data_IF_277246967505
#
_entry.id   IF_277246967505
#
_cell.length_a   1.000
_cell.length_b   1.000
_cell.length_c   1.000
_cell.angle_alpha   90.00
_cell.angle_beta   90.00
_cell.angle_gamma   90.00
#
_symmetry.space_group_name_H-M   'P 1'
#
loop_
_entity.id
_entity.type
_entity.pdbx_description
1 polymer ?
#
# COMPACT_ATOMS: atom_id res chain seq x y z
N UNK A 1 35.85 -13.57 21.01
CA UNK A 1 34.61 -13.33 20.84
C UNK A 1 34.27 -11.64 21.08
N UNK A 2 33.80 -11.07 19.85
CA UNK A 2 33.79 -9.65 19.88
C UNK A 2 32.48 -9.65 20.03
N UNK A 3 32.39 -9.22 21.46
CA UNK A 3 31.11 -8.65 22.08
C UNK A 3 29.78 -7.48 21.72
N UNK A 4 28.60 -7.56 21.59
CA UNK A 4 27.85 -6.62 20.97
C UNK A 4 28.59 -4.97 21.35
N UNK A 5 28.65 -4.25 20.21
CA UNK A 5 28.98 -2.67 20.28
C UNK A 5 27.37 -2.23 20.51
N UNK A 6 28.17 -1.02 20.98
CA UNK A 6 26.79 -0.06 21.44
C UNK A 6 27.18 1.01 20.99
N UNK A 7 26.60 1.89 20.16
CA UNK A 7 26.88 3.51 19.59
C UNK A 7 25.35 4.17 20.04
N UNK A 8 25.90 5.72 20.75
CA UNK A 8 24.98 6.72 21.08
C UNK A 8 25.56 8.00 20.28
N UNK A 9 24.69 8.71 19.33
CA UNK A 9 25.04 9.81 18.50
C UNK A 9 23.69 10.86 18.84
N UNK A 10 24.63 12.09 19.59
CA UNK A 10 23.78 13.20 19.91
C UNK A 10 24.46 14.31 19.10
N UNK A 11 25.65 14.25 18.28
CA UNK A 11 26.16 15.35 17.54
C UNK A 11 26.16 15.26 15.74
N UNK A 12 27.56 15.07 15.18
CA UNK A 12 27.29 15.07 13.66
C UNK A 12 28.38 14.25 13.61
N UNK A 13 27.46 13.16 12.72
CA UNK A 13 28.41 12.32 12.21
C UNK A 13 28.83 11.85 10.78
N UNK A 14 29.67 12.07 9.85
CA UNK A 14 29.61 12.33 8.64
C UNK A 14 30.57 11.44 7.38
N UNK A 15 29.56 10.90 6.78
CA UNK A 15 30.88 9.89 5.50
C UNK A 15 30.77 10.81 4.01
N UNK A 16 32.52 10.91 3.42
CA UNK A 16 32.38 11.76 2.45
C UNK A 16 32.16 10.63 0.89
N UNK A 17 32.63 9.14 1.60
CA UNK A 17 32.90 8.33 0.20
C UNK A 17 32.27 6.80 0.50
N UNK A 18 31.58 6.65 1.75
CA UNK A 18 30.82 5.83 1.49
C UNK A 18 29.77 5.55 2.50
N UNK A 19 29.86 5.29 3.59
CA UNK A 19 28.27 5.94 4.79
C UNK A 19 28.73 6.72 5.98
N UNK A 20 27.90 7.03 6.38
CA UNK A 20 28.15 7.74 8.06
C UNK A 20 28.44 6.60 9.07
N UNK A 21 27.98 5.74 8.89
CA UNK A 21 27.65 4.58 9.87
C UNK A 21 28.12 3.26 9.09
N UNK A 22 29.07 2.50 9.27
CA UNK A 22 28.94 0.85 8.81
C UNK A 22 28.82 0.10 9.53
N UNK A 23 28.04 -0.65 9.72
CA UNK A 23 27.42 -1.92 10.72
C UNK A 23 27.88 -3.25 10.29
N UNK A 24 29.31 -3.60 10.42
CA UNK A 24 30.02 -4.90 10.17
C UNK A 24 29.78 -5.61 11.16
N UNK A 25 29.11 -5.93 11.72
CA UNK A 25 29.06 -6.99 12.78
C UNK A 25 27.38 -7.21 13.44
N UNK A 26 27.92 -7.54 15.35
CA UNK A 26 26.44 -7.08 16.13
C UNK A 26 26.31 -5.87 16.66
N UNK A 27 25.73 -4.75 15.83
CA UNK A 27 26.16 -3.23 16.44
C UNK A 27 24.49 -2.76 17.11
N UNK A 28 24.85 -2.32 17.52
CA UNK A 28 23.25 -1.47 18.11
C UNK A 28 23.83 0.03 18.47
N UNK A 29 23.17 0.26 16.94
CA UNK A 29 22.93 2.04 17.41
C UNK A 29 21.88 2.71 18.76
N UNK A 30 22.19 2.41 19.50
CA UNK A 30 20.97 3.22 20.65
C UNK A 30 19.83 3.91 20.56
N UNK A 31 20.82 5.04 19.88
CA UNK A 31 19.96 6.46 20.30
C UNK A 31 20.57 7.66 19.26
N UNK A 32 20.28 7.85 18.19
CA UNK A 32 20.50 9.11 17.62
C UNK A 32 19.40 10.49 17.45
N UNK A 33 20.17 11.56 18.26
CA UNK A 33 19.26 12.53 18.42
C UNK A 33 20.17 13.46 17.65
N UNK A 34 21.50 13.05 17.18
CA UNK A 34 22.47 14.20 16.22
C UNK A 34 21.87 13.94 14.99
N UNK A 35 22.73 14.11 14.13
CA UNK A 35 22.89 13.87 12.57
C UNK A 35 23.45 12.85 12.50
N UNK A 36 23.44 11.85 11.85
CA UNK A 36 24.06 11.30 10.47
C UNK A 36 24.05 11.36 9.41
N UNK A 37 24.89 11.60 8.37
CA UNK A 37 24.76 11.76 6.68
C UNK A 37 26.34 10.74 6.16
N UNK A 38 25.84 10.40 4.91
CA UNK A 38 27.11 10.07 4.15
C UNK A 38 26.69 9.89 2.84
N UNK A 39 27.83 9.39 1.85
CA UNK A 39 27.36 9.55 0.17
C UNK A 39 28.16 8.43 -0.12
N UNK A 40 27.33 7.48 -0.93
CA UNK A 40 25.87 6.99 -0.70
C UNK A 40 24.84 6.97 0.65
N UNK A 41 25.38 6.50 1.36
CA UNK A 41 24.69 5.66 2.84
C UNK A 41 25.13 6.59 4.00
N UNK A 42 23.47 7.29 4.76
CA UNK A 42 23.20 7.37 6.14
C UNK A 42 24.23 6.45 6.63
N UNK A 43 23.48 5.32 7.06
CA UNK A 43 23.61 4.06 7.60
C UNK A 43 24.06 3.13 6.30
N UNK A 44 24.96 2.04 6.67
CA UNK A 44 24.86 1.14 5.90
C UNK A 44 24.83 -0.23 6.75
N UNK A 45 24.23 -1.15 7.12
CA UNK A 45 24.01 -2.31 8.01
C UNK A 45 24.61 -3.63 7.03
N UNK A 46 25.54 -4.02 7.16
CA UNK A 46 26.41 -5.31 6.63
C UNK A 46 27.08 -6.27 7.76
N UNK A 47 26.04 -6.35 9.01
CA UNK A 47 26.86 -7.21 9.56
C UNK A 47 26.90 -9.13 9.31
N UNK A 48 27.83 -9.75 9.34
CA UNK A 48 27.80 -10.97 8.89
C UNK A 48 27.51 -12.37 10.05
N UNK A 49 26.88 -11.47 11.45
CA UNK A 49 26.35 -12.31 12.21
C UNK A 49 25.98 -11.31 13.29
N UNK A 50 24.47 -12.13 13.63
CA UNK A 50 23.56 -11.69 14.22
C UNK A 50 22.26 -10.63 13.80
N UNK A 51 21.79 -9.89 14.76
CA UNK A 51 21.29 -8.99 14.32
C UNK A 51 21.41 -7.54 15.42
N UNK A 52 21.22 -6.47 13.56
CA UNK A 52 21.70 -5.38 13.79
C UNK A 52 20.60 -4.20 14.63
N UNK A 53 20.51 -3.53 15.35
CA UNK A 53 19.50 -2.19 15.64
C UNK A 53 19.65 -0.90 15.76
N UNK A 54 19.19 -0.26 14.88
CA UNK A 54 18.96 1.02 14.95
C UNK A 54 17.90 1.79 15.70
N UNK A 55 18.26 2.60 16.31
CA UNK A 55 17.41 3.69 17.14
C UNK A 55 17.70 5.52 16.39
N UNK A 56 16.70 6.11 15.72
CA UNK A 56 16.63 7.08 15.50
C UNK A 56 16.17 8.11 16.46
N UNK A 57 16.38 8.71 17.02
CA UNK A 57 15.69 9.32 17.90
C UNK A 57 14.78 10.68 17.65
N UNK A 58 13.14 11.36 18.08
CA UNK A 58 12.75 12.15 17.81
C UNK A 58 13.82 13.74 17.88
N UNK A 59 13.95 14.63 16.64
CA UNK A 59 15.13 15.27 16.14
C UNK A 59 16.20 14.82 15.72
N UNK A 60 16.43 13.43 15.88
CA UNK A 60 17.54 12.73 15.04
C UNK A 60 17.22 12.61 13.53
N UNK A 61 18.36 12.72 12.45
CA UNK A 61 18.58 12.87 11.56
C UNK A 61 19.60 12.15 10.91
N UNK A 62 19.08 11.49 9.87
CA UNK A 62 19.86 10.09 8.78
C UNK A 62 19.96 10.62 7.36
N UNK A 63 20.74 10.94 6.77
CA UNK A 63 20.56 11.13 5.47
C UNK A 63 21.97 10.65 4.35
N UNK A 64 21.63 10.41 3.23
CA UNK A 64 22.27 9.82 2.31
C UNK A 64 21.88 9.76 1.53
N UNK A 65 22.16 9.14 -0.39
CA UNK A 65 21.28 8.74 -1.62
C UNK A 65 20.61 8.28 -0.94
N UNK A 66 20.99 6.57 -0.04
CA UNK A 66 19.77 6.24 0.44
C UNK A 66 20.20 6.67 2.15
N UNK A 67 19.22 6.61 2.71
CA UNK A 67 19.59 7.15 4.29
C UNK A 67 19.64 5.65 4.57
N UNK A 68 19.33 4.73 4.73
CA UNK A 68 19.79 3.05 5.18
C UNK A 68 19.74 2.46 4.34
N UNK A 69 20.78 1.84 4.35
CA UNK A 69 20.76 0.08 3.68
C UNK A 69 21.13 -0.91 4.82
N UNK A 70 19.77 -1.99 4.80
CA UNK A 70 20.15 -2.76 5.62
C UNK A 70 20.58 -4.70 4.74
N UNK A 71 21.51 -4.36 4.22
CA UNK A 71 22.25 -5.49 3.83
C UNK A 71 22.67 -6.71 4.71
N UNK A 72 22.04 -6.75 6.36
CA UNK A 72 21.81 -7.75 7.30
C UNK A 72 20.61 -7.43 7.61
N UNK A 73 19.77 -8.92 8.36
CA UNK A 73 19.06 -8.75 9.50
C UNK A 73 18.97 -7.54 10.53
N UNK A 74 18.14 -6.53 10.52
CA UNK A 74 18.12 -5.65 11.26
C UNK A 74 17.21 -5.05 11.56
N UNK A 75 16.62 -4.58 12.79
CA UNK A 75 15.81 -3.64 13.25
C UNK A 75 15.91 -2.57 13.36
N UNK A 76 14.84 -1.46 12.55
CA UNK A 76 15.01 0.23 12.39
C UNK A 76 13.53 0.57 13.86
N UNK A 77 14.23 1.76 14.68
CA UNK A 77 13.07 2.01 15.21
C UNK A 77 13.27 3.82 15.30
N UNK A 78 12.69 4.46 14.33
CA UNK A 78 12.62 5.49 13.77
C UNK A 78 11.86 6.33 14.42
N UNK A 79 11.92 6.92 15.38
CA UNK A 79 10.97 8.85 16.34
C UNK A 79 11.80 9.99 15.08
N UNK A 80 13.03 9.99 14.63
CA UNK A 80 13.37 10.73 13.35
C UNK A 80 12.87 11.14 12.27
N UNK A 81 13.74 11.90 11.12
CA UNK A 81 13.77 11.28 10.49
C UNK A 81 15.12 10.49 9.70
N UNK A 82 14.49 9.79 8.47
CA UNK A 82 15.68 9.20 7.65
C UNK A 82 15.18 9.82 6.15
N UNK A 83 16.17 10.30 5.62
CA UNK A 83 15.98 10.90 3.98
C UNK A 83 16.60 10.38 2.92
N UNK A 84 16.29 9.19 2.05
CA UNK A 84 16.86 9.06 0.60
C UNK A 84 17.04 10.74 -0.42
N UNK A 85 18.55 11.13 -0.50
CA UNK A 85 18.55 12.50 -1.17
C UNK A 85 18.52 11.98 -2.70
N UNK A 86 18.77 12.99 -3.88
CA UNK A 86 19.05 13.23 -4.84
C UNK A 86 17.15 12.52 -5.93
N UNK A 87 17.63 12.12 -7.18
CA UNK A 87 16.47 11.61 -7.96
C UNK A 87 15.88 10.34 -7.41
N UNK A 88 16.87 9.15 -7.58
CA UNK A 88 17.08 7.86 -6.94
C UNK A 88 16.57 7.36 -5.82
N UNK A 89 16.92 8.51 -4.68
CA UNK A 89 17.06 8.21 -3.49
C UNK A 89 15.92 7.45 -2.61
N UNK A 90 16.58 6.55 -1.91
CA UNK A 90 15.92 5.53 -1.00
C UNK A 90 15.69 5.40 0.77
N UNK A 91 14.73 6.37 1.03
CA UNK A 91 14.92 6.40 2.64
C UNK A 91 15.24 5.24 3.56
N UNK A 92 14.69 4.41 3.42
CA UNK A 92 15.60 3.14 3.80
C UNK A 92 15.47 1.52 2.67
N UNK A 93 16.23 0.88 2.37
CA UNK A 93 16.52 0.06 1.73
C UNK A 93 16.66 -1.31 2.54
N UNK A 94 15.62 -1.93 2.94
CA UNK A 94 15.52 -3.56 3.09
C UNK A 94 16.26 -4.53 2.27
N UNK A 95 17.38 -4.78 2.13
CA UNK A 95 18.53 -5.47 1.04
C UNK A 95 18.19 -7.50 1.88
N UNK A 96 18.47 -7.38 3.19
CA UNK A 96 17.66 -8.40 3.90
C UNK A 96 16.27 -8.49 4.50
N UNK A 97 15.90 -9.54 4.83
CA UNK A 97 14.52 -9.42 6.01
C UNK A 97 15.03 -8.88 7.22
N UNK A 98 14.01 -7.42 7.31
CA UNK A 98 14.28 -6.54 8.15
C UNK A 98 12.96 -5.82 9.15
N UNK A 99 12.72 -5.68 10.14
CA UNK A 99 11.54 -4.77 10.80
C UNK A 99 12.27 -3.20 11.06
N UNK A 100 11.02 -2.30 10.51
CA UNK A 100 11.24 -1.04 10.56
C UNK A 100 9.71 -0.28 11.31
N UNK A 101 9.67 0.21 12.15
CA UNK A 101 9.32 0.64 12.59
C UNK A 101 9.20 2.19 12.79
N UNK A 102 7.91 2.58 11.92
CA UNK A 102 8.48 4.78 11.59
C UNK A 102 7.62 5.07 12.38
N UNK A 103 7.94 5.73 13.54
CA UNK A 103 7.02 6.91 14.57
C UNK A 103 7.36 8.38 14.21
N UNK A 104 8.48 8.54 12.94
CA UNK A 104 8.81 9.85 12.55
C UNK A 104 8.76 10.04 11.31
N UNK A 105 9.99 10.51 10.64
CA UNK A 105 9.50 10.31 8.82
C UNK A 105 10.52 9.62 7.94
N UNK A 106 9.88 9.16 7.22
CA UNK A 106 11.03 8.59 6.03
C UNK A 106 10.74 9.28 4.94
N UNK A 107 11.90 9.60 4.00
CA UNK A 107 11.42 10.49 2.79
C UNK A 107 12.70 9.62 2.03
N UNK A 108 11.55 9.29 0.66
CA UNK A 108 12.43 9.47 -0.75
C UNK A 108 12.81 10.05 -1.74
N UNK A 109 13.45 9.97 -2.42
CA UNK A 109 14.23 10.68 -3.47
C UNK A 109 12.96 11.38 -4.44
N UNK A 110 12.82 12.66 -4.92
CA UNK A 110 12.27 13.02 -5.80
C UNK A 110 11.12 12.21 -6.80
N UNK A 111 11.90 10.90 -7.28
CA UNK A 111 11.60 9.86 -8.61
C UNK A 111 12.06 8.60 -7.54
N UNK A 112 12.66 8.67 -6.15
CA UNK A 112 12.88 7.64 -5.48
C UNK A 112 11.90 6.65 -5.00
N UNK A 113 12.38 6.22 -3.27
CA UNK A 113 10.75 5.35 -2.90
C UNK A 113 11.47 5.79 -1.53
N UNK A 114 10.45 5.54 -0.75
CA UNK A 114 10.55 6.14 0.85
C UNK A 114 10.66 4.49 1.43
N UNK A 115 10.55 3.46 1.39
CA UNK A 115 11.04 2.18 2.04
C UNK A 115 11.01 1.16 0.46
N UNK A 116 12.01 0.31 0.54
CA UNK A 116 12.38 -0.52 -0.35
C UNK A 116 12.63 -1.74 0.01
N UNK A 117 11.44 -3.10 -0.67
CA UNK A 117 11.90 -4.19 -0.01
C UNK A 117 12.47 -5.05 -1.20
N UNK A 118 14.19 -5.60 -0.86
CA UNK A 118 14.87 -6.25 -1.71
C UNK A 118 14.90 -7.18 -1.11
N UNK A 119 14.25 -7.71 -0.04
CA UNK A 119 13.96 -8.75 0.41
C UNK A 119 12.76 -8.59 1.25
N UNK A 120 12.13 -10.13 2.15
CA UNK A 120 10.97 -9.69 2.72
C UNK A 120 11.10 -8.77 4.19
N UNK A 121 10.19 -8.81 4.58
CA UNK A 121 10.52 -8.02 6.10
C UNK A 121 9.19 -7.24 6.61
N UNK A 122 8.84 -6.57 7.57
CA UNK A 122 7.97 -6.18 8.26
C UNK A 122 8.49 -4.72 7.80
N UNK A 123 7.14 -3.54 8.30
CA UNK A 123 7.12 -2.06 7.92
C UNK A 123 5.90 -1.78 8.96
N UNK A 124 5.69 -0.90 9.84
CA UNK A 124 5.29 -0.72 10.81
C UNK A 124 4.81 0.98 10.35
N UNK A 125 3.98 1.40 10.04
CA UNK A 125 4.14 3.09 10.23
C UNK A 125 3.04 3.61 11.41
N UNK A 126 3.85 3.74 12.11
CA UNK A 126 2.44 4.45 13.12
C UNK A 126 1.67 5.41 13.17
N UNK A 127 0.88 5.80 13.92
CA UNK A 127 0.39 7.07 14.33
C UNK A 127 1.03 8.37 14.41
N UNK A 128 0.35 9.43 13.25
CA UNK A 128 1.37 10.60 13.32
C UNK A 128 2.46 10.33 12.18
N UNK A 129 3.46 9.29 12.15
CA UNK A 129 4.19 8.76 11.28
C UNK A 129 4.40 9.03 9.72
N UNK A 130 4.87 9.11 8.95
CA UNK A 130 5.11 9.42 7.52
C UNK A 130 6.00 8.77 6.45
N UNK A 131 5.76 7.83 5.72
CA UNK A 131 6.38 7.37 4.94
C UNK A 131 6.16 8.21 3.36
N UNK A 132 7.10 9.23 2.62
CA UNK A 132 6.55 9.69 1.39
C UNK A 132 7.70 9.74 0.52
N UNK A 133 7.88 9.39 -0.22
CA UNK A 133 8.36 10.29 -1.88
C UNK A 133 7.72 10.64 -2.83
N UNK A 134 8.83 11.43 -3.98
CA UNK A 134 8.35 11.79 -5.53
C UNK A 134 7.68 10.82 -6.24
N UNK A 135 8.62 9.30 -5.38
CA UNK A 135 8.33 8.64 -6.53
C UNK A 135 7.05 7.40 -5.41
N UNK A 136 7.63 5.93 -5.37
CA UNK A 136 6.67 5.30 -4.73
C UNK A 136 7.21 5.38 -3.40
N UNK A 137 5.62 5.50 -2.27
CA UNK A 137 5.86 5.63 -1.04
C UNK A 137 6.50 4.16 -0.65
N UNK A 138 6.05 3.03 -0.93
CA UNK A 138 6.62 1.49 -0.14
C UNK A 138 6.79 0.63 -1.51
N UNK A 139 7.83 0.25 -1.71
CA UNK A 139 7.99 -0.60 -2.86
C UNK A 139 8.63 -2.25 -2.66
N UNK A 140 7.71 -3.23 -3.25
CA UNK A 140 8.17 -4.62 -2.69
C UNK A 140 8.03 -5.40 -3.87
N UNK A 141 10.13 -5.70 -4.90
CA UNK A 141 10.21 -6.02 -5.28
C UNK A 141 10.75 -7.92 -5.69
N UNK A 142 11.30 -7.75 -4.04
CA UNK A 142 11.91 -8.69 -3.63
C UNK A 142 11.39 -10.28 -3.10
N UNK A 143 10.83 -9.94 -2.21
CA UNK A 143 10.17 -10.98 -1.36
C UNK A 143 8.70 -10.20 -0.68
N UNK A 144 7.79 -11.17 -0.29
CA UNK A 144 6.56 -10.33 0.24
C UNK A 144 6.82 -10.27 1.47
N UNK A 145 5.96 -9.09 1.54
CA UNK A 145 6.55 -8.12 3.05
C UNK A 145 4.93 -7.99 3.94
N UNK A 146 5.07 -7.52 4.91
CA UNK A 146 3.72 -7.51 5.72
C UNK A 146 4.04 -6.11 6.02
N UNK A 147 2.91 -5.14 5.86
CA UNK A 147 3.27 -3.58 6.18
C UNK A 147 1.84 -3.25 6.94
N UNK A 148 2.07 -2.39 7.85
CA UNK A 148 1.22 -2.05 8.87
C UNK A 148 0.88 -0.48 8.71
N UNK A 149 0.00 0.12 8.36
CA UNK A 149 0.07 1.42 8.59
C UNK A 149 -1.08 2.07 9.40
N UNK A 150 -0.63 3.01 10.02
CA UNK A 150 -1.14 3.77 10.91
C UNK A 150 -1.11 5.19 10.88
N UNK A 151 -0.31 5.59 10.37
CA UNK A 151 0.00 7.02 9.67
C UNK A 151 -0.52 7.23 8.29
N UNK A 152 0.66 8.08 7.62
CA UNK A 152 0.28 8.39 6.17
C UNK A 152 0.99 7.80 5.45
N UNK A 153 0.85 7.05 4.19
CA UNK A 153 1.99 6.75 3.36
C UNK A 153 1.46 7.93 1.79
N UNK A 154 2.45 8.09 1.07
CA UNK A 154 2.20 8.69 0.36
C UNK A 154 3.26 8.66 -1.07
N UNK A 155 3.22 8.64 -2.32
CA UNK A 155 3.42 8.54 -3.78
C UNK A 155 3.55 9.94 -4.24
N UNK A 156 4.46 10.84 -5.34
CA UNK A 156 4.30 11.62 -5.94
C UNK A 156 3.50 11.39 -7.59
N UNK A 157 3.16 12.44 -8.24
CA UNK A 157 2.46 12.18 -9.27
C UNK A 157 2.58 11.05 -10.05
N UNK A 158 1.16 10.27 -10.74
CA UNK A 158 1.42 9.02 -11.22
C UNK A 158 2.34 7.80 -10.51
N UNK A 159 2.31 8.30 -9.56
CA UNK A 159 3.17 6.53 -8.92
C UNK A 159 2.30 6.17 -8.04
N UNK A 160 2.26 4.98 -8.03
CA UNK A 160 1.32 3.74 -6.47
C UNK A 160 2.23 4.39 -5.50
N UNK A 161 1.11 4.71 -4.25
CA UNK A 161 1.79 5.10 -3.00
C UNK A 161 2.41 3.63 -2.38
N UNK A 162 1.74 2.66 -2.56
CA UNK A 162 2.42 1.20 -2.30
C UNK A 162 2.47 0.00 -3.85
N UNK A 163 3.35 -0.41 -4.16
CA UNK A 163 3.45 -1.49 -5.03
C UNK A 163 3.96 -2.49 -4.13
N UNK A 164 3.71 -3.57 -4.52
CA UNK A 164 3.85 -4.84 -3.95
C UNK A 164 3.22 -5.59 -5.43
N UNK A 165 4.37 -6.13 -5.78
CA UNK A 165 5.54 -6.95 -6.82
C UNK A 165 5.54 -8.14 -6.15
N UNK A 166 5.83 -8.48 -4.93
CA UNK A 166 6.17 -9.63 -4.82
C UNK A 166 4.61 -9.80 -4.05
N UNK A 167 3.87 -9.91 -4.01
CA UNK A 167 2.61 -9.70 -2.75
C UNK A 167 2.81 -9.55 -1.62
N UNK A 168 1.79 -9.87 -0.55
CA UNK A 168 2.30 -9.77 0.91
C UNK A 168 1.04 -9.22 1.22
N UNK A 169 0.80 -8.94 2.34
CA UNK A 169 -0.18 -8.10 3.31
C UNK A 169 -0.16 -6.98 3.61
N UNK A 170 -1.09 -6.23 3.63
CA UNK A 170 -1.13 -4.57 3.95
C UNK A 170 -2.54 -4.21 4.97
N UNK A 171 -2.18 -4.32 5.92
CA UNK A 171 -3.35 -3.30 6.85
C UNK A 171 -2.81 -2.10 7.21
N UNK A 172 -4.11 -1.23 6.40
CA UNK A 172 -4.16 0.38 6.48
C UNK A 172 -5.29 0.68 7.45
N UNK A 173 -4.79 0.88 9.03
CA UNK A 173 -5.91 0.72 9.89
C UNK A 173 -6.61 2.02 10.46
N UNK A 174 -7.76 2.08 11.02
CA UNK A 174 -8.33 3.36 11.63
C UNK A 174 -7.38 4.57 11.47
N UNK A 175 -7.77 5.54 11.17
CA UNK A 175 -7.13 6.74 11.07
C UNK A 175 -6.31 7.14 9.89
N UNK A 176 -5.90 6.32 9.39
CA UNK A 176 -4.55 6.34 8.86
C UNK A 176 -4.97 6.17 7.31
N UNK A 177 -3.75 7.22 6.55
CA UNK A 177 -4.10 7.47 5.08
C UNK A 177 -2.73 6.99 3.98
N UNK A 178 -3.45 6.46 3.09
CA UNK A 178 -2.59 6.17 1.76
C UNK A 178 -3.10 6.70 0.78
N UNK A 179 -2.10 7.70 0.17
CA UNK A 179 -2.18 8.97 -0.93
C UNK A 179 -1.27 8.12 -2.35
N UNK A 180 -2.08 7.62 -3.51
CA UNK A 180 -1.28 7.38 -4.49
C UNK A 180 -1.19 8.58 -5.33
N UNK A 181 -0.86 9.15 -6.15
CA UNK A 181 -0.51 10.13 -7.34
C UNK A 181 -0.98 9.42 -8.51
N UNK A 182 -0.56 8.26 -8.91
CA UNK A 182 -1.93 6.96 -9.82
C UNK A 182 -2.59 6.28 -8.34
N UNK A 183 -2.40 4.60 -8.62
CA UNK A 183 -2.35 4.15 -7.52
C UNK A 183 -2.45 4.16 -6.26
N UNK A 184 -3.73 3.72 -5.37
CA UNK A 184 -3.22 4.21 -3.77
C UNK A 184 -2.72 2.59 -3.64
N UNK A 185 -3.16 1.25 -4.04
CA UNK A 185 -2.25 0.30 -4.05
C UNK A 185 -2.25 -0.31 -5.42
N UNK A 186 -1.11 -0.94 -5.58
CA UNK A 186 -1.18 -1.49 -6.83
C UNK A 186 -0.49 -2.91 -6.60
N UNK A 187 -1.20 -4.27 -6.63
CA UNK A 187 -0.17 -5.63 -6.42
C UNK A 187 -0.33 -5.86 -7.73
N UNK A 188 0.50 -6.78 -8.29
CA UNK A 188 0.90 -6.97 -9.62
C UNK A 188 1.68 -8.39 -10.30
N UNK A 189 2.62 -8.88 -9.25
CA UNK A 189 3.60 -10.07 -9.64
C UNK A 189 3.44 -11.38 -8.91
N UNK A 190 2.27 -11.21 -7.94
CA UNK A 190 1.74 -12.17 -7.13
C UNK A 190 0.77 -11.68 -5.87
N UNK A 191 -0.08 -12.69 -6.08
CA UNK A 191 -1.56 -12.21 -5.23
C UNK A 191 -0.84 -11.43 -3.77
N UNK A 192 -1.43 -10.92 -3.48
CA UNK A 192 -1.98 -10.32 -1.81
C UNK A 192 -3.16 -9.84 -1.20
N UNK A 193 -2.81 -9.50 0.21
CA UNK A 193 -3.92 -9.69 0.86
C UNK A 193 -4.03 -8.18 1.56
N UNK A 194 -5.05 -7.52 1.25
CA UNK A 194 -4.88 -6.07 1.54
C UNK A 194 -6.90 -6.05 2.03
N UNK A 195 -6.36 -5.09 3.51
CA UNK A 195 -7.05 -5.05 4.49
C UNK A 195 -7.22 -3.29 5.10
N UNK A 196 -8.50 -2.82 4.52
CA UNK A 196 -8.77 -1.53 4.55
C UNK A 196 -9.82 -0.98 5.86
N UNK A 197 -9.51 -0.21 6.73
CA UNK A 197 -9.71 -0.06 7.99
C UNK A 197 -9.53 1.86 7.77
N UNK A 198 -8.83 2.43 7.10
CA UNK A 198 -8.59 3.55 7.01
C UNK A 198 -8.90 4.15 5.23
N UNK A 199 -8.46 5.37 5.06
CA UNK A 199 -8.65 5.70 4.04
C UNK A 199 -7.81 5.63 3.06
N UNK A 200 -7.60 5.78 1.93
CA UNK A 200 -7.21 5.08 0.60
C UNK A 200 -7.58 6.38 -0.46
N UNK A 201 -6.86 6.95 -0.78
CA UNK A 201 -7.02 8.08 -2.02
C UNK A 201 -6.05 7.83 -3.48
N UNK A 202 -6.67 7.35 -4.17
CA UNK A 202 -5.65 7.28 -5.59
C UNK A 202 -6.26 8.43 -6.39
N UNK A 203 -5.57 9.23 -7.41
CA UNK A 203 -5.51 10.42 -7.99
C UNK A 203 -5.78 9.99 -9.61
N UNK A 204 -5.32 8.96 -10.45
CA UNK A 204 -5.47 8.86 -11.40
C UNK A 204 -5.37 7.07 -11.90
N UNK A 205 -5.38 6.32 -10.89
CA UNK A 205 -6.07 4.98 -11.22
C UNK A 205 -6.83 4.22 -10.63
N UNK A 206 -6.65 2.99 -10.25
CA UNK A 206 -7.66 2.51 -8.74
C UNK A 206 -7.17 2.53 -7.68
N UNK A 207 -7.92 2.84 -6.72
CA UNK A 207 -7.94 2.65 -5.26
C UNK A 207 -6.70 1.19 -4.75
N UNK A 208 -7.51 0.29 -5.14
CA UNK A 208 -7.02 -0.73 -5.37
C UNK A 208 -6.78 -1.98 -6.37
N UNK A 209 -5.85 -2.14 -6.74
CA UNK A 209 -5.67 -3.06 -8.38
C UNK A 209 -4.63 -4.47 -7.37
N UNK A 210 -5.45 -5.43 -7.89
CA UNK A 210 -4.90 -6.89 -7.56
C UNK A 210 -5.10 -7.55 -8.84
N UNK A 211 -3.86 -7.18 -10.10
CA UNK A 211 -3.51 -7.82 -11.05
C UNK A 211 -3.43 -9.63 -10.96
N UNK A 212 -2.45 -9.70 -9.88
CA UNK A 212 -2.37 -11.16 -9.82
C UNK A 212 -3.46 -11.97 -8.96
N UNK A 213 -4.57 -11.39 -8.78
CA UNK A 213 -5.45 -11.79 -7.35
C UNK A 213 -5.26 -11.42 -6.16
N UNK A 214 -5.66 -12.75 -5.72
CA UNK A 214 -5.27 -12.29 -3.99
C UNK A 214 -6.79 -11.82 -3.59
N UNK A 215 -6.64 -10.74 -2.36
CA UNK A 215 -7.98 -10.48 -1.47
C UNK A 215 -7.98 -8.84 -1.14
N UNK A 216 -9.12 -8.22 -1.40
CA UNK A 216 -9.20 -7.01 -0.82
C UNK A 216 -10.26 -6.89 -0.08
N UNK A 217 -10.37 -6.21 1.18
CA UNK A 217 -11.96 -6.24 2.07
C UNK A 217 -11.31 -4.37 2.54
N UNK A 218 -12.48 -3.90 2.56
CA UNK A 218 -12.72 -2.37 2.53
C UNK A 218 -13.62 -2.32 3.71
N UNK A 219 -13.41 -1.74 4.49
CA UNK A 219 -14.11 -1.56 5.94
C UNK A 219 -14.34 0.11 6.14
N UNK A 220 -14.06 0.95 5.47
CA UNK A 220 -13.67 2.27 5.40
C UNK A 220 -13.89 3.07 4.48
N UNK A 221 -12.41 3.69 3.92
CA UNK A 221 -12.68 4.64 2.66
C UNK A 221 -12.01 4.26 1.64
N UNK A 222 -12.31 4.21 0.58
CA UNK A 222 -11.55 4.19 -0.89
C UNK A 222 -12.42 5.21 -2.11
N UNK A 223 -11.41 6.31 -1.93
CA UNK A 223 -11.84 7.29 -2.95
C UNK A 223 -10.35 7.07 -4.15
N UNK A 224 -11.32 6.95 -5.49
CA UNK A 224 -10.59 6.78 -6.57
C UNK A 224 -11.24 8.07 -7.69
N UNK A 225 -10.49 9.14 -7.56
CA UNK A 225 -11.45 10.35 -8.29
C UNK A 225 -10.39 10.82 -9.46
N UNK A 226 -9.87 9.83 -9.71
CA UNK A 226 -8.91 10.44 -11.02
C UNK A 226 -9.62 10.24 -12.05
N UNK A 227 -9.62 10.52 -13.08
CA UNK A 227 -9.91 10.16 -14.65
C UNK A 227 -9.74 8.41 -14.65
N UNK A 228 -11.03 7.96 -15.33
CA UNK A 228 -11.06 6.80 -15.56
C UNK A 228 -10.57 5.50 -14.10
N UNK A 229 -10.42 6.40 -12.88
CA UNK A 229 -10.36 5.85 -11.67
C UNK A 229 -11.31 4.33 -11.14
N UNK A 230 -10.94 3.26 -11.02
CA UNK A 230 -11.85 2.25 -10.83
C UNK A 230 -11.63 2.52 -8.89
N UNK A 231 -12.35 1.71 -7.86
CA UNK A 231 -12.23 1.54 -6.67
C UNK A 231 -11.68 0.57 -6.17
N UNK A 232 -11.83 -0.19 -6.53
CA UNK A 232 -11.08 -1.60 -6.75
C UNK A 232 -11.19 -2.87 -7.68
N UNK A 233 -10.09 -2.88 -8.20
CA UNK A 233 -10.04 -4.02 -9.71
C UNK A 233 -9.39 -5.20 -8.57
N UNK A 234 -9.76 -6.41 -8.58
CA UNK A 234 -9.86 -7.64 -8.31
C UNK A 234 -10.41 -8.37 -8.50
N UNK A 235 -9.84 -9.93 -8.40
CA UNK A 235 -10.86 -10.91 -8.04
C UNK A 235 -11.54 -11.69 -7.02
N UNK A 236 -10.84 -11.01 -5.69
CA UNK A 236 -11.87 -11.44 -4.20
C UNK A 236 -12.00 -10.19 -3.97
N UNK A 237 -13.29 -10.17 -3.24
CA UNK A 237 -13.49 -8.25 -2.84
C UNK A 237 -14.45 -8.68 -1.56
N UNK A 238 -14.46 -7.76 -0.51
CA UNK A 238 -15.30 -7.45 0.04
C UNK A 238 -15.21 -6.09 0.57
N UNK A 239 -16.72 -5.23 0.38
CA UNK A 239 -16.63 -4.42 0.61
C UNK A 239 -18.11 -3.87 1.92
N UNK A 240 -17.48 -3.29 3.17
CA UNK A 240 -18.51 -3.20 4.00
C UNK A 240 -17.85 -1.52 4.56
N UNK A 241 -17.33 -0.56 3.71
CA UNK A 241 -17.38 0.53 3.70
C UNK A 241 -18.08 1.27 2.41
N UNK A 242 -17.25 2.24 2.20
CA UNK A 242 -17.80 3.31 1.09
C UNK A 242 -16.50 3.59 0.03
N UNK A 243 -17.07 3.29 -1.13
CA UNK A 243 -16.09 3.01 -2.39
C UNK A 243 -16.91 4.53 -3.25
N UNK A 244 -15.86 5.86 -3.51
CA UNK A 244 -16.28 6.58 -4.44
C UNK A 244 -15.00 6.44 -5.70
N UNK A 245 -15.57 5.74 -6.73
CA UNK A 245 -14.88 5.91 -8.02
C UNK A 245 -15.67 6.65 -9.11
N UNK A 246 -14.90 7.10 -10.26
CA UNK A 246 -15.49 8.39 -10.88
C UNK A 246 -16.03 7.15 -12.26
N UNK A 247 -15.29 6.15 -12.72
CA UNK A 247 -15.36 5.44 -13.89
C UNK A 247 -16.05 3.59 -12.98
N UNK A 248 -15.48 2.93 -12.51
CA UNK A 248 -15.62 1.88 -11.72
C UNK A 248 -16.21 1.53 -10.69
N UNK A 249 -17.12 1.28 -9.61
CA UNK A 249 -16.80 1.30 -8.40
C UNK A 249 -16.24 0.06 -7.83
N UNK A 250 -16.41 -0.85 -8.49
CA UNK A 250 -15.74 -2.45 -8.05
C UNK A 250 -15.68 -2.86 -10.02
N UNK A 251 -14.41 -3.28 -9.97
CA UNK A 251 -14.43 -3.41 -11.72
C UNK A 251 -13.11 -5.31 -11.71
N UNK A 252 -14.02 -6.14 -12.34
CA UNK A 252 -13.66 -7.67 -12.27
C UNK A 252 -12.86 -7.56 -14.07
N UNK A 253 -11.85 -7.59 -14.31
CA UNK A 253 -11.39 -7.26 -15.83
C UNK A 253 -11.47 -8.73 -16.23
N UNK A 254 -11.04 -9.88 -15.69
CA UNK A 254 -10.64 -11.45 -16.16
C UNK A 254 -11.06 -12.37 -14.60
N UNK A 255 -11.34 -13.29 -14.88
CA UNK A 255 -11.19 -14.27 -13.84
C UNK A 255 -12.83 -14.05 -13.35
N UNK A 256 -13.17 -15.54 -13.00
CA UNK A 256 -14.18 -15.29 -11.82
C UNK A 256 -14.23 -14.58 -10.62
N UNK A 257 -14.80 -13.98 -10.12
CA UNK A 257 -14.55 -13.16 -8.89
C UNK A 257 -15.53 -13.31 -8.25
N UNK A 258 -15.65 -13.37 -6.64
CA UNK A 258 -16.33 -13.34 -5.61
C UNK A 258 -16.41 -11.96 -4.81
N UNK A 259 -17.93 -11.08 -5.05
CA UNK A 259 -18.14 -9.45 -4.62
C UNK A 259 -18.82 -9.85 -3.46
N UNK A 260 -18.71 -8.93 -2.56
CA UNK A 260 -19.48 -8.85 -1.29
C UNK A 260 -19.54 -7.69 -0.92
N UNK A 261 -20.73 -7.16 -1.00
CA UNK A 261 -20.94 -5.72 -0.79
C UNK A 261 -22.23 -5.42 0.22
N UNK A 262 -21.89 -4.96 1.61
CA UNK A 262 -22.60 -4.63 2.66
C UNK A 262 -22.29 -2.81 2.79
N UNK A 263 -21.67 -3.02 2.28
CA UNK A 263 -21.44 -1.23 2.50
C UNK A 263 -21.64 -0.07 1.08
N UNK A 264 -21.06 0.87 0.88
CA UNK A 264 -21.29 1.73 0.15
C UNK A 264 -20.83 2.10 -1.48
N UNK A 265 -21.08 1.64 -2.54
CA UNK A 265 -20.36 1.44 -4.04
C UNK A 265 -21.11 2.69 -4.84
N UNK A 266 -20.24 3.80 -5.37
CA UNK A 266 -20.59 4.50 -5.90
C UNK A 266 -19.64 4.46 -7.39
N UNK A 267 -19.72 4.75 -8.73
CA UNK A 267 -19.66 4.76 -9.69
C UNK A 267 -20.07 4.84 -10.81
N UNK A 268 -19.28 5.64 -12.57
CA UNK A 268 -20.27 5.77 -12.95
C UNK A 268 -20.80 4.39 -13.59
N UNK A 269 -20.47 3.18 -13.33
CA UNK A 269 -20.96 2.25 -12.92
C UNK A 269 -20.26 1.20 -11.70
N UNK A 270 -21.46 0.87 -10.68
CA UNK A 270 -21.34 0.95 -9.89
C UNK A 270 -20.21 -0.57 -9.86
N UNK A 271 -20.75 -2.16 -10.81
CA UNK A 271 -19.70 -3.09 -10.72
C UNK A 271 -19.34 -3.20 -11.85
N UNK A 272 -18.42 -3.77 -12.01
CA UNK A 272 -18.60 -4.49 -13.41
C UNK A 272 -17.83 -5.95 -13.61
N UNK A 273 -18.31 -6.65 -14.04
CA UNK A 273 -17.91 -8.74 -14.03
C UNK A 273 -17.69 -8.82 -15.39
N UNK A 274 -16.56 -8.33 -15.99
CA UNK A 274 -15.97 -9.25 -17.08
C UNK A 274 -15.47 -10.40 -16.97
N UNK A 275 -14.66 -10.90 -16.04
CA UNK A 275 -14.75 -11.75 -15.35
C UNK A 275 -15.51 -12.78 -14.93
N UNK A 276 -16.70 -12.66 -15.14
CA UNK A 276 -17.74 -13.02 -14.58
C UNK A 276 -17.89 -13.39 -12.96
N UNK A 277 -18.59 -14.45 -12.29
CA UNK A 277 -18.42 -14.78 -11.10
C UNK A 277 -19.62 -14.47 -10.56
N UNK A 278 -19.50 -13.99 -8.80
CA UNK A 278 -20.87 -13.33 -7.94
C UNK A 278 -20.63 -12.49 -7.29
N UNK A 279 -21.91 -11.63 -7.55
CA UNK A 279 -21.94 -10.18 -7.02
C UNK A 279 -23.50 -10.68 -5.60
N UNK A 280 -22.35 -10.40 -4.42
CA UNK A 280 -23.63 -10.67 -3.28
C UNK A 280 -23.66 -9.20 -2.45
N UNK A 281 -25.13 -8.48 -2.86
CA UNK A 281 -25.29 -6.72 -2.54
C UNK A 281 -26.44 -6.98 -1.38
N UNK A 282 -25.75 -6.45 0.25
CA UNK A 282 -26.86 -6.63 1.11
C UNK A 282 -26.68 -4.97 1.44
N UNK A 283 -26.07 -4.07 0.88
CA UNK A 283 -25.25 -2.93 0.96
C UNK A 283 -26.33 -1.81 -0.29
N UNK A 284 -25.16 -1.12 -0.50
CA UNK A 284 -25.76 -0.27 -2.23
C UNK A 284 -24.62 0.04 -2.99
N UNK A 285 -24.83 -0.66 -4.12
CA UNK A 285 -24.30 -0.35 -5.52
C UNK A 285 -24.95 0.55 -6.75
N UNK A 286 -24.46 1.73 -6.57
CA UNK A 286 -24.93 2.76 -7.33
C UNK A 286 -23.84 3.51 -8.53
N UNK A 287 -24.98 3.01 -9.51
CA UNK A 287 -23.81 3.69 -11.17
C UNK A 287 -24.62 4.96 -11.41
N UNK A 288 -23.93 6.12 -12.02
CA UNK A 288 -24.49 7.03 -12.74
C UNK A 288 -25.31 6.46 -14.43
N UNK A 289 -24.71 5.28 -14.72
CA UNK A 289 -25.41 4.62 -16.03
C UNK A 289 -25.56 3.57 -15.52
N UNK A 290 -24.48 2.42 -14.98
CA UNK A 290 -25.24 1.49 -14.84
C UNK A 290 -25.10 0.89 -13.35
N UNK A 291 -25.52 0.16 -12.26
CA UNK A 291 -25.72 -0.06 -11.48
C UNK A 291 -24.46 -1.64 -11.45
N UNK A 292 -25.16 -2.33 -12.21
CA UNK A 292 -24.43 -3.16 -12.97
C UNK A 292 -24.37 -4.15 -13.94
N UNK A 293 -22.73 -4.19 -14.29
CA UNK A 293 -22.51 -4.74 -15.64
C UNK A 293 -21.94 -5.87 -15.90
N UNK A 294 -22.32 -6.79 -16.59
CA UNK A 294 -21.47 -7.95 -17.05
C UNK A 294 -21.55 -8.14 -18.82
N UNK A 295 -20.61 -8.50 -19.22
CA UNK A 295 -20.14 -8.90 -21.09
C UNK A 295 -19.06 -10.01 -21.40
N UNK A 296 -18.38 -10.27 -20.51
CA UNK A 296 -16.97 -11.56 -20.38
C UNK A 296 -17.87 -13.04 -19.89
N UNK A 297 -18.00 -13.32 -19.03
CA UNK A 297 -18.65 -14.41 -18.81
C UNK A 297 -19.69 -14.63 -17.54
N UNK A 298 -20.08 -15.41 -17.39
CA UNK A 298 -21.36 -16.31 -16.63
C UNK A 298 -21.35 -15.33 -15.41
N UNK A 299 -22.32 -14.37 -14.78
CA UNK A 299 -22.43 -13.55 -13.92
C UNK A 299 -23.60 -13.69 -12.90
N UNK A 300 -23.67 -14.23 -12.04
CA UNK A 300 -24.87 -14.05 -10.82
C UNK A 300 -24.83 -13.32 -9.82
N UNK A 301 -26.19 -12.64 -9.90
CA UNK A 301 -26.43 -11.37 -8.67
C UNK A 301 -27.51 -11.92 -7.96
N UNK A 302 -26.88 -11.93 -6.48
CA UNK A 302 -28.21 -11.47 -5.29
C UNK A 302 -28.22 -10.41 -5.01
N UNK A 303 -29.35 -10.02 -4.87
CA UNK A 303 -29.48 -8.14 -4.19
C UNK A 303 -30.43 -8.86 -2.60
N UNK A 304 -29.76 -8.43 -2.08
CA UNK A 304 -30.71 -8.29 -0.54
C UNK A 304 -30.44 -6.10 -0.18
N UNK A 305 -29.79 -5.59 -1.00
CA UNK A 305 -29.75 -4.46 -1.02
C UNK A 305 -30.53 -3.45 -2.17
N UNK A 306 -29.61 -2.66 -2.18
CA UNK A 306 -29.64 -1.28 -3.43
C UNK A 306 -28.91 -1.73 -4.06
N UNK A 307 -29.26 -1.99 -5.82
CA UNK A 307 -28.33 -1.31 -6.90
C UNK A 307 -29.05 -0.40 -7.87
N UNK A 308 -28.68 0.14 -8.32
CA UNK A 308 -28.80 1.51 -9.20
C UNK A 308 -28.24 1.87 -10.26
N UNK A 309 -28.83 2.22 -11.00
CA UNK A 309 -28.14 2.89 -12.31
C UNK A 309 -29.26 3.84 -13.05
N UNK A 310 -28.90 4.63 -13.87
CA UNK A 310 -29.47 6.20 -14.19
C UNK A 310 -29.96 5.26 -15.90
N UNK A 311 -29.47 4.29 -16.68
CA UNK A 311 -29.55 4.12 -17.95
C UNK A 311 -29.95 2.68 -17.70
N UNK A 312 -29.70 1.83 -16.65
CA UNK A 312 -30.20 0.48 -15.80
C UNK A 312 -30.13 0.09 -14.93
N UNK A 313 -30.63 -0.49 -14.08
CA UNK A 313 -30.11 -1.19 -12.58
C UNK A 313 -28.69 -2.12 -12.51
N UNK A 314 -29.31 -3.00 -14.05
CA UNK A 314 -28.40 -4.42 -13.80
C UNK A 314 -28.74 -4.45 -15.40
N UNK A 315 -27.16 -4.60 -15.76
CA UNK A 315 -26.91 -4.76 -17.86
C UNK A 315 -26.24 -6.47 -17.78
N UNK A 316 -26.40 -7.08 -18.15
CA UNK A 316 -26.15 -8.38 -18.07
C UNK A 316 -25.75 -9.03 -20.03
N UNK A 317 -25.13 -10.02 -19.87
CA UNK A 317 -24.32 -10.40 -21.26
C UNK A 317 -25.46 -11.34 -21.81
N UNK A 318 -24.66 -12.10 -23.00
CA UNK A 318 -25.51 -13.55 -23.46
C UNK A 318 -24.83 -14.70 -23.17
N UNK A 319 -23.99 -14.71 -21.79
CA UNK A 319 -23.75 -15.66 -20.97
C UNK A 319 -25.19 -16.32 -20.23
N UNK A 320 -24.68 -17.48 -19.44
CA UNK A 320 -25.69 -17.69 -18.90
C UNK A 320 -25.41 -16.80 -17.25
N UNK A 321 -26.38 -15.80 -17.27
CA UNK A 321 -26.21 -15.12 -15.88
C UNK A 321 -27.57 -15.02 -15.02
N UNK A 322 -27.46 -15.32 -13.80
CA UNK A 322 -28.47 -15.51 -13.37
C UNK A 322 -28.54 -13.88 -12.13
N UNK A 323 -29.76 -13.89 -12.15
CA UNK A 323 -30.43 -12.87 -11.11
C UNK A 323 -30.84 -13.22 -10.08
N UNK A 324 -31.04 -13.36 -8.83
CA UNK A 324 -31.81 -12.93 -7.23
C UNK A 324 -32.13 -11.52 -7.06
N UNK A 325 -33.46 -11.10 -6.83
CA UNK A 325 -33.66 -10.19 -6.24
C UNK A 325 -34.55 -10.69 -4.92
N UNK A 326 -34.06 -10.48 -3.75
CA UNK A 326 -34.36 -10.88 -2.31
C UNK A 326 -35.70 -9.79 -1.83
N UNK A 327 -36.58 -10.42 -1.46
CA UNK A 327 -37.57 -9.48 -0.69
C UNK A 327 -37.05 -8.30 0.24
N UNK A 328 -37.54 -7.28 0.13
CA UNK A 328 -37.18 -5.62 0.48
C UNK A 328 -35.98 -5.41 -0.55
N UNK A 329 -35.07 -6.12 -1.46
CA UNK A 329 -34.24 -5.23 -2.23
C UNK A 329 -34.80 -4.14 -2.78
N UNK A 330 -34.21 -3.23 -3.56
CA UNK A 330 -34.11 -2.78 -4.33
C UNK A 330 -33.68 -2.48 -5.50
N UNK A 331 -34.18 -2.51 -7.17
CA UNK A 331 -33.15 -2.16 -8.06
C UNK A 331 -34.29 -1.37 -9.26
N UNK A 332 -33.58 -0.23 -9.05
CA UNK A 332 -33.80 0.88 -10.34
C UNK A 332 -33.10 2.09 -10.67
#
# INVERSE_FOLDING_TARGET
AIGPVTLSNSGTISGLYDAGINLNGNITLTANSGTISGVPFGIYSNGTTGTNSITNDAGGTISGDNGIVLASATTVDNGGTISGAGTAGTGVHLAQTSMVTNSGSIIGGSGGTGVHFGNGGTVVNNAGASIRSGGIGINVLGAAATITNGGTISSGSGYAAIYLDMGGSLTNNSGATITGGGAGIDVRGAAGTIDNHGTINAGNAAGIMLSAGGTATNHATINATGNASSGLRSTGLANSGTINATSFGIYVPSGSATVFNSGSVNGSVGATMNGGGSITNTGSLIGVSYGITSAGAATTVVNDGTISGGSGAISLSTFNDTVTLNSGSTTI
#
